data_IF_785052618717
#
_entry.id   IF_785052618717
#
_cell.length_a   1.000
_cell.length_b   1.000
_cell.length_c   1.000
_cell.angle_alpha   90.00
_cell.angle_beta   90.00
_cell.angle_gamma   90.00
#
_symmetry.space_group_name_H-M   'P 1'
#
loop_
_entity.id
_entity.type
_entity.pdbx_description
1 polymer ?
#
# COMPACT_ATOMS: atom_id res chain seq x y z
N UNK A 1 11.34 -5.22 5.69
CA UNK A 1 11.63 -3.77 6.08
C UNK A 1 10.26 -3.62 6.68
N UNK A 2 10.02 -2.59 7.62
CA UNK A 2 9.49 -2.51 8.33
C UNK A 2 8.62 -1.14 8.55
N UNK A 3 7.72 -1.25 8.85
CA UNK A 3 6.41 0.41 8.72
C UNK A 3 5.35 0.41 9.58
N UNK A 4 5.14 1.41 10.08
CA UNK A 4 4.13 1.58 11.00
C UNK A 4 2.89 2.29 10.29
N UNK A 5 1.55 1.62 10.90
CA UNK A 5 -0.01 1.87 10.11
C UNK A 5 -0.33 2.22 11.95
N UNK A 6 -1.44 3.48 10.95
CA UNK A 6 -2.43 4.05 12.47
C UNK A 6 -3.46 4.43 12.31
N UNK A 7 -4.61 4.50 12.90
CA UNK A 7 -6.05 4.51 12.27
C UNK A 7 -6.17 5.42 14.03
N UNK A 8 -7.30 6.78 13.75
CA UNK A 8 -7.98 7.34 14.69
C UNK A 8 -9.10 6.46 14.89
N UNK A 9 -9.99 6.16 16.40
CA UNK A 9 -10.71 5.41 16.30
C UNK A 9 -12.18 6.47 16.58
N UNK A 10 -13.24 6.12 16.71
CA UNK A 10 -14.34 7.07 17.25
C UNK A 10 -14.65 7.50 18.40
N UNK A 11 -13.52 6.81 19.56
CA UNK A 11 -13.53 7.22 20.37
C UNK A 11 -12.32 8.40 21.03
N UNK A 12 -12.06 8.95 19.69
CA UNK A 12 -10.35 9.23 19.16
C UNK A 12 -9.43 9.10 20.14
N UNK A 13 -8.98 7.69 20.42
CA UNK A 13 -8.32 7.27 20.71
C UNK A 13 -7.02 6.97 19.01
N UNK A 14 -6.32 6.45 18.90
CA UNK A 14 -4.88 6.11 18.21
C UNK A 14 -4.42 4.66 18.20
N UNK A 15 -5.43 3.94 17.25
CA UNK A 15 -4.38 2.87 17.39
C UNK A 15 -3.24 2.66 16.06
N UNK A 16 -2.29 1.28 16.38
CA UNK A 16 -0.72 1.63 16.17
C UNK A 16 -0.77 0.06 15.85
N UNK A 17 -0.25 -0.36 14.97
CA UNK A 17 0.55 -1.56 13.96
C UNK A 17 1.48 -1.42 13.54
N UNK A 18 1.97 -2.80 13.41
CA UNK A 18 3.31 -2.52 12.08
C UNK A 18 3.06 -3.45 10.87
N UNK A 19 3.77 -3.28 10.16
CA UNK A 19 3.48 -3.73 9.03
C UNK A 19 5.16 -4.22 8.37
N UNK A 20 5.42 -5.38 7.69
CA UNK A 20 6.70 -6.06 7.22
C UNK A 20 6.61 -6.13 6.15
N UNK A 21 7.24 -5.73 4.85
CA UNK A 21 7.65 -6.14 3.64
C UNK A 21 8.62 -7.30 4.20
N UNK A 22 8.23 -8.47 3.11
CA UNK A 22 8.96 -9.88 3.46
C UNK A 22 9.52 -10.11 2.46
N UNK A 23 8.82 -10.04 1.15
CA UNK A 23 9.21 -10.58 -0.75
C UNK A 23 8.95 -9.01 -1.06
N UNK A 24 9.85 -9.08 -2.17
CA UNK A 24 9.95 -7.35 -3.15
C UNK A 24 10.61 -8.20 -3.98
N UNK A 25 9.96 -7.92 -4.81
CA UNK A 25 10.59 -8.24 -6.40
C UNK A 25 10.23 -7.26 -7.04
N UNK A 26 11.60 -6.43 -7.71
CA UNK A 26 11.19 -5.10 -8.68
C UNK A 26 11.67 -5.49 -10.40
N UNK A 27 10.37 -4.68 -10.90
CA UNK A 27 10.70 -4.62 -11.91
C UNK A 27 10.91 -3.00 -12.47
N UNK A 28 11.17 -3.07 -13.84
CA UNK A 28 11.14 -1.05 -14.05
C UNK A 28 9.67 -0.38 -13.73
N UNK A 29 9.04 -1.16 -14.21
CA UNK A 29 7.35 -0.41 -14.26
C UNK A 29 6.25 -1.19 -13.42
N UNK A 30 6.91 -2.30 -12.85
CA UNK A 30 5.89 -3.08 -11.85
C UNK A 30 6.74 -3.29 -10.66
N UNK A 31 6.41 -3.49 -9.33
CA UNK A 31 6.65 -3.85 -8.33
C UNK A 31 5.76 -5.33 -7.75
N UNK A 32 6.13 -6.20 -6.90
CA UNK A 32 5.24 -7.12 -6.38
C UNK A 32 5.89 -7.38 -4.80
N UNK A 33 5.16 -7.32 -3.65
CA UNK A 33 5.69 -7.07 -2.40
C UNK A 33 4.96 -7.87 -1.88
N UNK A 34 5.55 -8.73 -0.68
CA UNK A 34 4.69 -9.36 0.48
C UNK A 34 4.39 -9.10 1.69
N UNK A 35 3.66 -8.30 2.26
CA UNK A 35 3.58 -7.55 3.73
C UNK A 35 2.98 -8.53 4.70
N UNK A 36 3.73 -8.79 5.74
CA UNK A 36 2.93 -9.41 7.02
C UNK A 36 2.71 -7.92 8.12
N UNK A 37 1.34 -8.15 8.07
CA UNK A 37 1.02 -7.51 9.14
C UNK A 37 -0.16 -8.44 9.95
N UNK A 38 -2.03 -7.43 10.67
CA UNK A 38 -2.88 -8.40 10.78
C UNK A 38 -3.04 -9.41 10.13
N UNK A 39 -3.06 -9.17 8.88
CA UNK A 39 -3.13 -10.24 8.05
C UNK A 39 -1.93 -10.30 6.85
N UNK A 40 -1.96 -11.32 5.86
CA UNK A 40 -1.03 -11.62 5.08
C UNK A 40 -1.67 -10.49 3.78
N UNK A 41 -0.76 -9.69 2.91
CA UNK A 41 -0.84 -9.30 2.18
C UNK A 41 -0.43 -9.90 0.79
N UNK A 42 -0.41 -10.26 -0.69
CA UNK A 42 0.15 -9.98 -1.44
C UNK A 42 -0.51 -8.61 -2.49
N UNK A 43 0.71 -7.57 -2.48
CA UNK A 43 0.29 -6.51 -3.35
C UNK A 43 1.27 -6.38 -4.80
N UNK A 44 0.61 -6.29 -5.78
CA UNK A 44 1.39 -5.69 -6.70
C UNK A 44 0.87 -4.50 -7.34
N UNK A 45 1.91 -3.47 -7.14
CA UNK A 45 2.30 -2.15 -7.98
C UNK A 45 2.59 -1.74 -9.16
N UNK A 46 2.20 -0.89 -9.77
CA UNK A 46 2.84 -0.63 -11.37
C UNK A 46 2.39 0.74 -11.57
N UNK A 47 2.97 1.54 -12.58
CA UNK A 47 2.52 2.47 -13.18
C UNK A 47 2.45 2.06 -14.74
N UNK A 48 1.61 3.02 -15.46
CA UNK A 48 1.34 2.95 -16.85
C UNK A 48 1.57 4.17 -17.28
N UNK A 49 1.28 4.49 -19.05
CA UNK A 49 1.48 5.45 -19.07
C UNK A 49 -0.32 6.39 -19.30
N UNK A 50 -1.12 5.54 -18.40
CA UNK A 50 -2.46 6.16 -17.86
C UNK A 50 -2.66 6.64 -16.64
N UNK A 51 -1.69 5.96 -15.61
CA UNK A 51 -2.03 6.57 -14.24
C UNK A 51 -0.87 5.06 -13.30
N UNK A 52 -1.28 4.99 -12.35
CA UNK A 52 -0.95 4.02 -10.99
C UNK A 52 -1.60 3.33 -10.69
N UNK A 53 -1.29 1.90 -10.72
CA UNK A 53 -2.13 0.88 -9.90
C UNK A 53 -1.97 -0.03 -9.11
N UNK A 54 -2.69 -0.69 -8.81
CA UNK A 54 -2.63 -2.19 -7.39
C UNK A 54 -3.24 -3.02 -7.89
N UNK A 55 -2.66 -4.35 -7.99
CA UNK A 55 -3.63 -5.37 -7.63
C UNK A 55 -3.10 -6.28 -6.55
N UNK A 56 -4.27 -7.05 -5.24
CA UNK A 56 -4.10 -7.03 -4.12
C UNK A 56 -4.72 -8.87 -4.60
N UNK A 57 -4.50 -9.76 -4.79
CA UNK A 57 -4.57 -11.21 -5.54
C UNK A 57 -5.57 -11.65 -4.27
N UNK A 58 -4.99 -11.78 -3.44
CA UNK A 58 -5.89 -12.37 -1.73
C UNK A 58 -7.30 -12.04 -1.38
N UNK A 59 -7.21 -10.62 -2.38
CA UNK A 59 -8.41 -9.71 -2.19
C UNK A 59 -9.59 -10.26 -3.61
N UNK A 60 -8.90 -10.22 -4.73
CA UNK A 60 -9.44 -10.14 -5.88
C UNK A 60 -9.89 -8.96 -6.29
N UNK A 61 -8.92 -7.85 -5.83
CA UNK A 61 -8.88 -5.95 -5.82
C UNK A 61 -8.04 -6.10 -6.98
N UNK A 62 -8.64 -4.71 -7.82
CA UNK A 62 -7.55 -4.46 -8.43
C UNK A 62 -8.08 -2.97 -8.67
N UNK A 63 -7.33 -1.90 -8.56
CA UNK A 63 -7.49 -0.45 -8.85
C UNK A 63 -6.53 0.26 -9.57
N UNK A 64 -7.19 2.08 -9.52
CA UNK A 64 -6.18 2.72 -9.85
C UNK A 64 -5.75 3.70 -8.56
N UNK A 65 -4.40 3.79 -8.91
CA UNK A 65 -4.14 5.11 -7.37
C UNK A 65 -4.10 6.34 -8.07
N UNK A 66 -4.07 7.24 -7.22
CA UNK A 66 -3.29 8.25 -6.99
C UNK A 66 -1.76 7.96 -7.19
N UNK A 67 -1.18 9.42 -6.51
CA UNK A 67 0.58 9.20 -6.39
C UNK A 67 0.75 7.43 -5.71
N UNK A 68 1.67 7.34 -5.51
CA UNK A 68 1.93 6.01 -4.59
C UNK A 68 2.28 6.35 -3.11
N UNK A 69 2.51 7.89 -2.85
CA UNK A 69 2.97 8.23 -1.73
C UNK A 69 1.40 9.57 -1.33
N UNK A 70 0.82 9.50 -2.32
CA UNK A 70 -0.95 10.22 -2.02
C UNK A 70 -1.46 9.19 -0.82
N UNK A 71 -1.11 9.10 0.55
CA UNK A 71 -1.54 8.34 1.03
C UNK A 71 -3.39 8.32 1.93
N UNK A 72 -3.28 10.06 1.80
CA UNK A 72 -4.92 10.16 1.62
C UNK A 72 -5.81 9.64 0.76
N UNK A 73 -5.44 10.07 -0.43
CA UNK A 73 -6.87 9.39 -1.34
C UNK A 73 -6.21 8.07 -1.67
N UNK A 74 -5.28 6.97 -1.84
CA UNK A 74 -4.89 5.95 -1.58
C UNK A 74 -5.69 4.92 -0.49
N UNK A 75 -5.65 5.68 1.03
CA UNK A 75 -6.37 5.13 2.35
C UNK A 75 -7.95 4.65 2.28
N UNK A 76 -8.52 5.83 1.45
CA UNK A 76 -9.88 6.09 1.31
C UNK A 76 -10.40 4.97 0.54
N UNK A 77 -9.80 4.95 -0.55
CA UNK A 77 -9.93 4.01 -2.01
C UNK A 77 -9.35 2.83 -1.80
N UNK A 78 -8.91 2.30 -0.72
CA UNK A 78 -8.47 0.66 -0.16
C UNK A 78 -9.25 -0.09 0.78
N UNK A 79 -9.38 1.34 1.74
CA UNK A 79 -10.02 0.83 2.50
C UNK A 79 -11.34 1.11 2.27
N UNK A 80 -11.94 1.16 1.22
CA UNK A 80 -13.65 0.69 0.84
C UNK A 80 -13.52 -0.39 0.22
N UNK A 81 -12.17 -0.76 0.01
CA UNK A 81 -12.55 -2.55 -0.94
C UNK A 81 -11.99 -3.27 -0.16
N UNK A 82 -11.06 -3.11 0.76
CA UNK A 82 -10.69 -4.46 1.89
C UNK A 82 -10.64 -4.17 3.17
N UNK A 83 -11.41 -2.77 3.66
CA UNK A 83 -11.87 -2.67 4.62
C UNK A 83 -10.45 -1.85 5.42
N UNK A 84 -10.65 -1.24 6.90
CA UNK A 84 -9.94 -0.20 7.14
C UNK A 84 -8.43 -0.66 7.54
N UNK A 85 -8.15 -2.05 8.16
CA UNK A 85 -7.04 -2.17 8.85
C UNK A 85 -6.38 -2.47 7.53
N UNK A 86 -6.67 -3.01 6.51
CA UNK A 86 -6.02 -3.95 5.42
C UNK A 86 -5.75 -2.91 4.26
N UNK A 87 -6.56 -1.90 3.99
CA UNK A 87 -6.38 -0.51 3.40
C UNK A 87 -5.52 0.45 3.49
N UNK A 88 -5.73 0.60 5.10
CA UNK A 88 -4.72 1.56 5.61
C UNK A 88 -3.29 0.57 5.36
N UNK A 89 -2.90 -0.40 5.91
CA UNK A 89 -1.46 -1.17 5.70
C UNK A 89 -1.32 -1.09 4.22
N UNK A 90 -2.09 -1.28 3.37
CA UNK A 90 -1.69 -1.49 1.81
C UNK A 90 -1.08 -0.27 1.16
N UNK A 91 -1.96 1.35 1.41
CA UNK A 91 -1.50 2.85 1.28
C UNK A 91 -0.31 3.10 2.01
N UNK A 92 0.35 1.99 3.29
CA UNK A 92 1.52 2.56 3.88
C UNK A 92 2.67 1.92 3.40
N UNK A 93 2.39 0.76 2.73
CA UNK A 93 3.36 -0.38 2.02
C UNK A 93 3.93 0.27 1.18
N UNK A 94 2.75 0.88 0.29
CA UNK A 94 3.06 0.99 -1.62
C UNK A 94 4.01 2.71 -0.87
N UNK A 95 3.42 3.31 -0.31
CA UNK A 95 4.04 5.15 0.65
C UNK A 95 5.86 4.67 0.84
N UNK A 96 5.74 3.58 1.52
CA UNK A 96 6.98 3.29 2.27
C UNK A 96 7.67 2.73 1.36
N UNK A 97 7.64 1.63 -0.23
CA UNK A 97 8.19 1.57 -1.19
C UNK A 97 8.81 2.54 -1.75
N UNK A 98 8.01 3.03 -2.19
CA UNK A 98 8.11 4.55 -3.26
C UNK A 98 9.08 5.09 -2.34
N UNK A 99 9.36 5.78 -1.41
CA UNK A 99 9.93 6.33 -0.45
C UNK A 99 11.39 5.36 -0.07
N UNK A 100 11.61 4.57 0.08
CA UNK A 100 12.91 4.01 -0.04
C UNK A 100 13.45 3.43 -1.28
N UNK A 101 12.98 2.91 -2.77
CA UNK A 101 13.40 2.42 -3.54
C UNK A 101 13.52 3.49 -4.31
N UNK A 102 13.36 4.46 -4.25
CA UNK A 102 13.34 5.89 -5.60
C UNK A 102 12.47 5.72 -6.45
N UNK A 103 11.58 4.51 -6.94
CA UNK A 103 11.20 3.98 -7.74
C UNK A 103 11.01 5.09 -8.97
N UNK A 104 10.60 6.33 -8.68
CA UNK A 104 10.29 7.23 -9.33
C UNK A 104 10.58 8.56 -9.51
N UNK A 105 11.43 8.72 -8.72
CA UNK A 105 12.22 9.92 -8.27
C UNK A 105 12.99 11.07 -9.83
N UNK A 106 12.16 11.11 -10.94
CA UNK A 106 12.55 11.50 -12.26
C UNK A 106 11.55 11.89 -12.87
N UNK A 107 11.04 12.36 -12.40
CA UNK A 107 9.64 12.97 -12.99
C UNK A 107 8.46 14.02 -11.78
#
# INVERSE_FOLDING_TARGET
>A
MEFRCSQRKKNKKIEYWKGTIKCLKEGKDLVEIYVESRSSLHIVIGKTKYGNFVCIPNYDVRCYLSRFNDIFWNTEKLTSLIGEVDGITVARAIEYIEHKLLLWDHF
#
